data_IF_449326287810
#
_entry.id   IF_449326287810
#
_cell.length_a   1.000
_cell.length_b   1.000
_cell.length_c   1.000
_cell.angle_alpha   90.00
_cell.angle_beta   90.00
_cell.angle_gamma   90.00
#
_symmetry.space_group_name_H-M   'P 1'
#
loop_
_entity.id
_entity.type
_entity.pdbx_description
1 polymer ?
#
# COMPACT_ATOMS: atom_id res chain seq x y z
N UNK A 1 6.32 3.17 9.66
CA UNK A 1 5.80 2.96 8.12
C UNK A 1 4.47 2.75 8.40
N UNK A 2 3.84 1.46 8.67
CA UNK A 2 2.65 1.12 8.40
C UNK A 2 1.31 2.23 8.16
N UNK A 3 1.07 3.02 9.48
CA UNK A 3 0.21 4.09 9.98
C UNK A 3 1.09 5.37 9.07
N UNK A 4 2.45 5.51 8.63
CA UNK A 4 2.78 6.79 8.00
C UNK A 4 2.13 6.75 6.41
N UNK A 5 1.99 5.62 5.89
CA UNK A 5 1.62 4.67 4.81
C UNK A 5 0.04 5.22 4.74
N UNK A 6 -0.72 4.70 5.43
CA UNK A 6 -1.82 5.22 6.00
C UNK A 6 -2.35 6.67 5.81
N UNK A 7 -2.06 7.44 6.34
CA UNK A 7 -1.91 8.79 6.85
C UNK A 7 -1.45 9.99 5.55
N UNK A 8 -0.80 8.93 4.79
CA UNK A 8 -0.94 9.36 2.89
C UNK A 8 -1.59 8.36 2.27
N UNK A 9 -2.31 8.32 2.56
CA UNK A 9 -3.78 7.48 1.53
C UNK A 9 -3.06 6.83 0.98
N UNK A 10 -2.40 5.85 1.41
CA UNK A 10 -1.62 4.41 0.78
C UNK A 10 -2.50 3.47 1.09
N UNK A 11 -2.89 2.38 0.30
CA UNK A 11 -2.61 0.88 0.61
C UNK A 11 -1.73 0.55 1.59
N UNK A 12 -1.76 0.09 2.28
CA UNK A 12 -0.45 -0.05 3.36
C UNK A 12 -0.05 -1.77 2.56
N UNK A 13 -0.55 -2.09 2.30
CA UNK A 13 -0.26 -3.66 1.87
C UNK A 13 0.69 -3.53 0.50
N UNK A 14 0.08 -2.88 -0.62
CA UNK A 14 0.42 -2.34 -1.50
C UNK A 14 1.88 -1.86 -1.45
N UNK A 15 2.64 -0.78 -0.89
CA UNK A 15 3.51 -0.19 -0.16
C UNK A 15 4.61 -0.99 0.20
N UNK A 16 3.97 -1.64 1.27
CA UNK A 16 5.19 -2.37 1.81
C UNK A 16 5.51 -3.66 0.96
N UNK A 17 4.75 -4.31 -0.03
CA UNK A 17 4.83 -5.30 -1.17
C UNK A 17 6.01 -4.35 -2.06
N UNK A 18 5.40 -2.95 -2.63
CA UNK A 18 6.44 -2.74 -3.68
C UNK A 18 7.68 -2.05 -3.19
N UNK A 19 8.00 -1.53 -2.09
CA UNK A 19 9.17 -1.20 -1.32
C UNK A 19 10.00 -2.51 -1.11
N UNK A 20 9.62 -3.60 -1.06
CA UNK A 20 10.20 -5.07 -0.60
C UNK A 20 10.94 -5.56 -2.30
N UNK A 21 9.56 -5.28 -2.92
CA UNK A 21 10.51 -5.97 -4.13
C UNK A 21 11.36 -5.11 -4.83
N UNK A 22 11.15 -3.64 -4.68
CA UNK A 22 12.30 -2.96 -5.41
C UNK A 22 13.53 -2.96 -4.51
N UNK A 23 13.62 -3.42 -3.53
CA UNK A 23 14.97 -3.46 -2.61
C UNK A 23 15.96 -4.74 -3.04
N UNK A 24 14.62 -6.07 -2.98
CA UNK A 24 15.79 -6.80 -3.61
C UNK A 24 16.26 -7.04 -5.13
N UNK A 25 15.67 -5.75 -5.59
CA UNK A 25 16.35 -5.75 -6.99
C UNK A 25 17.75 -4.40 -7.14
N UNK A 26 17.76 -3.96 -6.03
CA UNK A 26 19.03 -2.97 -6.66
C UNK A 26 19.94 -2.98 -4.87
N UNK A 27 21.41 -2.83 -5.72
CA UNK A 27 22.58 -2.60 -4.71
C UNK A 27 22.65 -1.25 -3.77
N UNK A 28 21.90 -0.67 -4.13
CA UNK A 28 21.95 0.64 -3.32
C UNK A 28 20.98 1.65 -3.67
N UNK A 29 19.64 1.49 -2.89
CA UNK A 29 18.28 2.14 -3.31
C UNK A 29 18.53 3.51 -3.03
N UNK A 30 17.98 4.44 -3.84
CA UNK A 30 17.74 5.72 -3.01
C UNK A 30 16.16 5.66 -2.20
N UNK A 31 16.65 6.07 -1.12
CA UNK A 31 15.33 5.79 0.10
C UNK A 31 14.59 6.71 -0.54
N UNK A 32 14.70 7.77 -0.63
CA UNK A 32 13.61 8.94 -0.85
C UNK A 32 12.99 8.94 -1.86
N UNK A 33 13.24 7.83 -2.74
CA UNK A 33 12.18 7.59 -3.56
C UNK A 33 11.14 6.44 -3.35
N UNK A 34 11.70 5.86 -2.18
CA UNK A 34 10.59 4.75 -1.77
C UNK A 34 9.93 5.53 -0.39
N UNK A 35 9.45 6.68 -0.02
CA UNK A 35 9.31 7.33 0.77
C UNK A 35 7.61 7.20 0.45
N UNK A 36 6.62 7.13 1.42
CA UNK A 36 5.46 7.26 1.04
C UNK A 36 5.08 8.36 0.84
N UNK A 37 5.74 9.89 0.58
CA UNK A 37 4.93 10.80 -0.49
C UNK A 37 5.90 10.80 -1.64
N UNK A 38 6.44 9.95 -1.96
CA UNK A 38 7.00 10.09 -2.96
C UNK A 38 5.99 10.00 -4.88
N UNK A 39 6.15 10.47 -6.00
CA UNK A 39 5.32 10.82 -7.36
C UNK A 39 5.11 9.31 -7.33
N UNK A 40 6.32 8.26 -7.06
CA UNK A 40 5.79 7.03 -8.10
C UNK A 40 4.95 6.05 -6.95
N UNK A 41 5.16 6.61 -5.39
CA UNK A 41 4.68 5.41 -4.29
C UNK A 41 3.30 5.56 -4.70
N UNK A 42 2.83 7.08 -4.66
CA UNK A 42 1.65 7.43 -4.12
C UNK A 42 0.64 7.26 -6.00
N UNK A 43 1.65 7.22 -7.30
CA UNK A 43 1.27 6.36 -8.45
C UNK A 43 0.51 5.45 -8.23
N UNK A 44 1.53 4.61 -7.85
CA UNK A 44 1.70 2.94 -7.68
C UNK A 44 0.51 2.43 -6.25
N UNK A 45 0.94 3.06 -5.25
CA UNK A 45 0.29 2.33 -4.32
C UNK A 45 -0.69 3.38 -3.77
N UNK A 46 -1.87 4.23 -4.28
CA UNK A 46 -2.87 4.66 -3.78
C UNK A 46 -3.76 3.33 -3.18
N UNK A 47 -4.45 3.89 -2.09
CA UNK A 47 -5.83 3.45 -1.36
C UNK A 47 -6.83 3.83 -2.72
N UNK A 48 -7.85 2.92 -2.83
CA UNK A 48 -8.51 2.96 -3.35
C UNK A 48 -9.65 3.85 -2.83
N UNK A 49 -10.58 4.62 -2.94
CA UNK A 49 -11.65 5.04 -1.73
C UNK A 49 -12.25 4.60 -0.81
N UNK A 50 -11.84 4.76 0.59
CA UNK A 50 -12.30 4.55 1.86
C UNK A 50 -13.56 3.10 1.77
N UNK A 51 -14.77 3.59 0.24
CA UNK A 51 -15.73 2.77 0.52
C UNK A 51 -15.05 1.48 0.09
N UNK A 52 -14.38 0.97 -0.82
CA UNK A 52 -14.04 0.16 -1.50
C UNK A 52 -13.74 -1.08 -1.00
N UNK A 53 -13.11 -0.56 -0.18
CA UNK A 53 -11.93 -1.36 1.42
C UNK A 53 -12.66 -1.82 2.16
N UNK A 54 -13.95 -1.10 2.88
CA UNK A 54 -15.04 -1.83 3.41
C UNK A 54 -15.78 -2.61 2.94
N UNK A 55 -16.44 -2.18 2.05
CA UNK A 55 -17.23 -3.32 0.79
C UNK A 55 -16.57 -4.62 0.72
N UNK A 56 -15.37 -4.60 0.59
CA UNK A 56 -14.21 -5.89 0.53
C UNK A 56 -14.51 -6.26 1.62
N UNK A 57 -14.30 -6.05 2.72
CA UNK A 57 -14.01 -6.43 3.97
C UNK A 57 -15.12 -7.28 4.22
N UNK A 58 -16.36 -7.04 4.33
CA UNK A 58 -17.68 -7.51 4.93
C UNK A 58 -18.23 -8.48 3.69
N UNK A 59 -17.74 -8.43 2.28
CA UNK A 59 -18.10 -9.66 1.52
C UNK A 59 -17.05 -10.82 1.98
N UNK A 60 -15.88 -10.23 2.70
CA UNK A 60 -14.64 -11.35 2.90
C UNK A 60 -15.66 -12.08 4.07
N UNK A 61 -15.99 -10.96 4.98
CA UNK A 61 -16.30 -11.87 5.71
C UNK A 61 -17.36 -12.88 6.42
N UNK A 62 -18.71 -12.18 5.17
CA UNK A 62 -20.15 -12.96 4.72
C UNK A 62 -19.91 -14.50 4.43
N UNK A 63 -18.20 -14.64 3.18
CA UNK A 63 -18.20 -15.63 2.61
C UNK A 63 -17.63 -16.58 3.50
N UNK A 64 -16.92 -16.18 4.41
CA UNK A 64 -16.02 -17.22 5.38
C UNK A 64 -17.99 -17.53 6.38
N UNK A 65 -18.71 -17.03 6.72
CA UNK A 65 -19.35 -16.99 7.64
C UNK A 65 -20.53 -17.88 6.89
N UNK A 66 -20.75 -18.62 5.59
CA UNK A 66 -21.43 -19.94 4.95
C UNK A 66 -21.25 -20.87 4.58
#
# INVERSE_FOLDING_TARGET
>A
MVQTAKLNNLDAYKYLKYVFEQLELRKNPDVDAYLPWSDEVQAKCKAHSPVDDDMQLENKEAMVKS
#
